data_IF_180667898630
#
_entry.id   IF_180667898630
#
_cell.length_a   1.000
_cell.length_b   1.000
_cell.length_c   1.000
_cell.angle_alpha   90.00
_cell.angle_beta   90.00
_cell.angle_gamma   90.00
#
_symmetry.space_group_name_H-M   'P 1'
#
loop_
_entity.id
_entity.type
_entity.pdbx_description
1 polymer ?
#
# COMPACT_ATOMS: atom_id res chain seq x y z
N UNK A 1 -13.60 -8.84 -24.00
CA UNK A 1 -12.26 -7.97 -23.00
C UNK A 1 -12.94 -6.62 -22.36
N UNK A 2 -13.51 -6.80 -21.08
CA UNK A 2 -14.57 -5.40 -20.86
C UNK A 2 -13.75 -5.14 -19.76
N UNK A 3 -13.04 -3.56 -20.24
CA UNK A 3 -12.77 -2.97 -19.08
C UNK A 3 -13.66 -2.30 -18.33
N UNK A 4 -13.78 -2.25 -17.14
CA UNK A 4 -14.90 -2.26 -16.26
C UNK A 4 -14.66 -0.80 -16.49
N UNK A 5 -15.81 0.46 -16.47
CA UNK A 5 -15.89 1.33 -16.33
C UNK A 5 -16.06 2.08 -15.10
N UNK A 6 -15.14 2.75 -14.18
CA UNK A 6 -15.25 3.00 -12.81
C UNK A 6 -16.21 4.50 -13.33
N UNK A 7 -17.89 4.26 -12.15
CA UNK A 7 -18.36 5.19 -12.68
C UNK A 7 -18.22 5.62 -11.32
N UNK A 8 -17.95 7.27 -11.80
CA UNK A 8 -17.75 8.66 -10.65
C UNK A 8 -19.14 9.17 -10.21
N UNK A 9 -19.79 9.23 -9.01
CA UNK A 9 -20.64 9.63 -8.46
C UNK A 9 -19.84 11.18 -8.90
N UNK A 10 -21.15 11.93 -9.54
CA UNK A 10 -20.22 13.68 -9.93
C UNK A 10 -21.93 14.38 -9.60
N UNK A 11 -22.10 15.19 -8.50
CA UNK A 11 -23.29 15.73 -8.13
C UNK A 11 -23.00 17.01 -8.99
N UNK A 12 -24.30 17.83 -9.51
CA UNK A 12 -24.33 18.70 -10.35
C UNK A 12 -25.20 20.16 -9.82
N UNK A 13 -24.64 21.29 -9.79
CA UNK A 13 -24.75 22.00 -8.64
C UNK A 13 -25.11 23.42 -9.94
N UNK A 14 -26.24 23.76 -10.21
CA UNK A 14 -26.86 24.99 -10.96
C UNK A 14 -26.14 26.25 -9.75
N UNK A 15 -25.76 27.16 -10.28
CA UNK A 15 -25.28 28.45 -9.90
C UNK A 15 -25.34 29.21 -11.07
N UNK A 16 -26.05 30.27 -11.05
CA UNK A 16 -26.16 31.40 -12.10
C UNK A 16 -26.35 30.79 -12.99
N UNK A 17 -27.55 29.98 -13.85
CA UNK A 17 -27.96 29.43 -14.40
C UNK A 17 -26.57 28.78 -15.57
N UNK A 18 -25.44 28.49 -15.12
CA UNK A 18 -24.72 27.69 -15.47
C UNK A 18 -24.12 26.23 -14.68
N UNK A 19 -23.70 25.54 -15.54
CA UNK A 19 -23.76 24.43 -15.01
C UNK A 19 -22.16 23.99 -14.49
N UNK A 20 -21.70 23.80 -12.97
CA UNK A 20 -20.30 24.09 -12.68
C UNK A 20 -20.76 22.08 -12.17
N UNK A 21 -19.27 21.47 -12.40
CA UNK A 21 -19.11 20.43 -12.21
C UNK A 21 -17.81 21.00 -11.49
N UNK A 22 -18.47 20.45 -9.94
CA UNK A 22 -17.02 20.21 -8.70
C UNK A 22 -16.58 19.15 -8.65
N UNK A 23 -15.61 19.17 -9.21
CA UNK A 23 -14.57 17.96 -9.04
C UNK A 23 -13.82 18.30 -7.36
N UNK A 24 -14.61 16.89 -6.19
CA UNK A 24 -14.08 17.02 -4.99
C UNK A 24 -12.13 16.88 -5.18
N UNK A 25 -11.84 18.07 -4.88
CA UNK A 25 -10.29 17.97 -4.92
C UNK A 25 -10.05 16.95 -4.04
N UNK A 26 -8.91 16.03 -3.97
CA UNK A 26 -8.30 14.83 -3.78
C UNK A 26 -7.72 16.04 -2.62
N UNK A 27 -7.96 15.11 -1.62
CA UNK A 27 -8.03 15.42 0.15
C UNK A 27 -6.33 15.54 0.23
N UNK A 28 -6.04 16.89 0.46
CA UNK A 28 -4.39 16.91 0.56
C UNK A 28 -4.48 16.22 2.30
N UNK A 29 -3.98 15.10 1.70
CA UNK A 29 -3.60 14.31 2.75
C UNK A 29 -2.48 14.52 3.79
N UNK A 30 -2.98 15.06 5.22
CA UNK A 30 -2.58 15.20 6.42
C UNK A 30 -1.53 14.21 6.80
N UNK A 31 0.03 14.80 6.99
CA UNK A 31 0.60 14.26 7.84
C UNK A 31 0.24 13.60 9.15
N UNK A 32 0.21 12.69 9.63
CA UNK A 32 -0.91 11.99 10.66
C UNK A 32 0.75 12.44 11.34
N UNK A 33 1.35 12.12 11.40
CA UNK A 33 2.91 12.13 12.30
C UNK A 33 4.17 12.87 11.60
N UNK A 34 4.57 13.90 12.52
CA UNK A 34 5.69 14.05 12.48
C UNK A 34 7.23 13.27 12.55
N UNK A 35 6.79 12.23 12.79
CA UNK A 35 8.32 11.31 13.42
C UNK A 35 8.67 10.96 11.87
N UNK A 36 9.90 10.83 11.49
CA UNK A 36 10.08 9.80 10.27
C UNK A 36 10.92 8.61 10.77
N UNK A 37 10.02 7.53 10.02
CA UNK A 37 10.24 6.39 9.90
C UNK A 37 11.39 5.33 9.44
N UNK A 38 11.84 6.59 8.78
CA UNK A 38 13.20 5.71 8.14
C UNK A 38 13.37 6.67 6.57
N UNK A 39 14.69 6.19 6.14
CA UNK A 39 15.41 6.79 5.36
C UNK A 39 14.75 5.64 3.50
N UNK A 40 14.27 6.58 2.70
CA UNK A 40 13.85 5.82 1.89
C UNK A 40 15.07 5.65 0.78
N UNK A 41 14.55 4.21 0.26
CA UNK A 41 16.05 3.77 -0.17
C UNK A 41 15.87 4.26 -1.94
N UNK A 42 15.03 4.92 -2.38
CA UNK A 42 15.00 5.65 -3.92
C UNK A 42 15.91 6.51 -3.58
N UNK A 43 15.52 7.70 -2.79
CA UNK A 43 15.88 9.31 -2.61
C UNK A 43 17.05 9.59 -1.40
N UNK A 44 17.18 8.37 -0.43
CA UNK A 44 17.77 8.76 0.39
C UNK A 44 16.66 9.57 1.95
N UNK A 45 15.41 10.19 0.92
CA UNK A 45 14.82 11.41 1.76
C UNK A 45 14.47 10.47 3.11
N UNK A 46 13.91 11.24 3.84
CA UNK A 46 12.66 10.58 5.29
C UNK A 46 10.79 10.21 4.97
N UNK A 47 10.79 8.82 5.24
CA UNK A 47 9.81 8.40 5.10
C UNK A 47 9.02 9.03 6.40
N UNK A 48 7.15 9.46 5.71
CA UNK A 48 6.99 9.59 6.82
C UNK A 48 5.45 8.46 6.76
N UNK A 49 4.26 9.10 8.09
CA UNK A 49 3.07 8.50 8.14
C UNK A 49 1.78 9.45 7.66
N UNK A 50 1.39 8.82 6.73
CA UNK A 50 0.12 9.93 5.98
C UNK A 50 -1.21 9.00 6.50
N UNK A 51 -2.00 9.30 6.73
CA UNK A 51 -3.68 8.73 6.45
C UNK A 51 -3.94 7.48 5.83
N UNK A 52 -3.38 7.17 5.19
CA UNK A 52 -3.21 5.74 4.03
C UNK A 52 -2.60 5.05 3.66
N UNK A 53 -1.16 6.05 3.42
CA UNK A 53 0.43 5.58 3.27
C UNK A 53 1.56 6.13 3.37
N UNK A 54 2.38 5.68 4.05
CA UNK A 54 3.28 5.52 3.98
C UNK A 54 4.38 5.97 3.23
N UNK A 55 5.06 7.71 3.23
CA UNK A 55 5.35 8.20 1.96
C UNK A 55 6.49 8.93 2.03
N UNK A 56 7.40 9.08 0.91
CA UNK A 56 8.78 10.04 1.04
C UNK A 56 8.23 11.48 1.33
N UNK A 57 9.20 11.99 1.91
CA UNK A 57 8.89 13.54 1.59
C UNK A 57 9.08 14.16 0.33
N UNK A 58 9.59 13.46 -0.59
CA UNK A 58 9.69 14.14 -1.77
C UNK A 58 8.65 13.58 -2.34
N UNK A 59 7.74 12.83 -2.02
CA UNK A 59 6.85 11.92 -3.04
C UNK A 59 5.26 13.06 -3.44
N UNK A 60 5.10 13.15 -4.46
CA UNK A 60 4.67 12.55 -5.39
C UNK A 60 6.18 13.10 -6.03
N UNK A 61 6.47 14.08 -6.29
CA UNK A 61 7.06 15.53 -7.34
C UNK A 61 8.49 15.05 -7.70
N UNK A 62 9.42 14.43 -6.46
CA UNK A 62 11.23 13.95 -6.84
C UNK A 62 11.09 12.49 -6.30
N UNK A 63 10.54 11.80 -5.94
CA UNK A 63 10.19 10.03 -5.58
C UNK A 63 8.92 9.52 -5.52
N UNK A 64 8.83 8.56 -5.67
CA UNK A 64 7.61 7.49 -6.75
C UNK A 64 7.48 6.74 -5.06
N UNK A 65 8.22 6.50 -4.31
CA UNK A 65 7.96 5.72 -3.00
C UNK A 65 7.23 5.85 -2.64
N UNK A 66 5.97 4.66 -1.87
CA UNK A 66 5.06 4.66 -1.25
C UNK A 66 4.42 2.93 -0.70
N UNK A 67 4.70 3.12 0.44
CA UNK A 67 3.92 1.96 0.86
C UNK A 67 2.61 2.13 1.33
N UNK A 68 1.03 1.35 1.06
CA UNK A 68 0.47 1.33 1.74
C UNK A 68 -0.19 0.98 2.71
N UNK A 69 -0.71 1.52 3.98
CA UNK A 69 -0.81 1.22 4.96
C UNK A 69 -1.59 0.22 5.26
N UNK A 70 -2.73 -0.24 4.69
CA UNK A 70 -3.40 -1.38 4.65
C UNK A 70 -2.72 -2.13 3.25
N UNK A 71 -2.29 -3.24 3.87
CA UNK A 71 -1.69 -4.59 2.81
C UNK A 71 -1.47 -5.98 3.25
N UNK A 72 -2.78 -6.64 2.57
CA UNK A 72 -2.71 -7.94 2.59
C UNK A 72 -3.84 -8.26 3.61
N UNK A 73 -4.65 -6.90 3.57
CA UNK A 73 -6.28 -7.25 4.41
C UNK A 73 -5.61 -6.96 5.93
N UNK A 74 -4.25 -6.49 5.93
CA UNK A 74 -4.28 -6.17 7.44
C UNK A 74 -3.49 -4.89 7.37
N UNK A 75 -3.59 -3.44 8.47
CA UNK A 75 -2.68 -2.67 9.08
C UNK A 75 -1.04 -2.87 9.08
N UNK A 76 -0.83 -2.65 8.29
CA UNK A 76 1.10 -2.26 8.80
C UNK A 76 1.75 -1.30 9.49
N UNK A 77 2.01 -2.08 10.71
CA UNK A 77 2.53 -1.15 12.01
C UNK A 77 3.54 -0.40 11.86
N UNK A 78 4.28 0.97 12.48
CA UNK A 78 5.17 1.35 11.72
C UNK A 78 6.62 0.82 12.47
N UNK A 79 6.31 -0.24 13.38
CA UNK A 79 7.74 -0.91 13.84
C UNK A 79 7.92 -1.85 12.49
N UNK A 80 6.96 -2.73 11.63
CA UNK A 80 7.27 -3.25 10.57
C UNK A 80 7.97 -2.04 9.09
N UNK A 81 7.15 -0.94 8.99
CA UNK A 81 7.48 -0.45 8.06
C UNK A 81 9.23 0.40 8.57
N UNK A 82 9.65 0.71 9.99
CA UNK A 82 10.94 0.88 10.06
C UNK A 82 11.71 -0.47 9.71
N UNK A 83 11.28 -1.64 10.02
CA UNK A 83 12.39 -2.92 9.87
C UNK A 83 12.80 -2.56 8.09
N UNK A 84 11.44 -2.92 7.26
CA UNK A 84 11.64 -2.94 6.01
C UNK A 84 12.30 -1.78 5.47
N UNK A 85 12.24 -0.20 6.21
CA UNK A 85 13.70 0.79 5.66
C UNK A 85 15.02 0.14 5.70
N UNK A 86 15.11 -0.08 6.98
CA UNK A 86 16.09 -0.90 7.41
C UNK A 86 17.07 -1.76 6.98
N UNK A 87 16.24 -2.73 7.25
CA UNK A 87 16.84 -4.00 6.46
C UNK A 87 16.19 -4.30 5.27
N UNK A 88 15.46 -3.74 4.35
CA UNK A 88 14.88 -4.11 3.18
C UNK A 88 13.94 -5.41 3.04
N UNK A 89 13.75 -6.05 4.44
CA UNK A 89 12.84 -7.01 4.42
C UNK A 89 12.65 -7.12 6.33
N UNK A 90 11.13 -7.51 6.10
CA UNK A 90 10.46 -7.92 7.63
C UNK A 90 10.49 -8.71 7.60
N UNK A 91 10.18 -9.04 9.37
CA UNK A 91 9.82 -11.02 10.02
C UNK A 91 8.74 -11.14 9.04
N UNK A 92 8.52 -12.86 9.22
CA UNK A 92 7.53 -13.24 8.94
C UNK A 92 6.19 -13.20 9.65
N UNK A 93 5.74 -12.24 9.02
CA UNK A 93 4.14 -11.65 9.40
C UNK A 93 3.06 -12.74 8.76
N UNK A 94 2.56 -13.32 10.18
CA UNK A 94 1.19 -14.25 10.00
C UNK A 94 -0.19 -13.49 9.87
N UNK A 95 -0.30 -12.60 9.94
CA UNK A 95 -1.56 -11.73 10.21
C UNK A 95 -2.27 -11.58 8.97
N UNK A 96 -1.77 -11.36 7.64
CA UNK A 96 -1.86 -11.54 6.75
C UNK A 96 -3.32 -12.23 6.23
N UNK A 97 -4.15 -11.71 5.40
CA UNK A 97 -5.47 -11.91 5.00
C UNK A 97 -5.41 -11.98 3.38
N UNK A 98 -5.70 -13.20 2.44
CA UNK A 98 -5.94 -13.31 1.19
C UNK A 98 -6.99 -12.91 0.36
N UNK A 99 -7.39 -12.08 -0.38
CA UNK A 99 -8.48 -11.84 -1.04
C UNK A 99 -9.82 -12.91 -1.00
N UNK A 100 -9.43 -14.03 -0.68
CA UNK A 100 -10.06 -15.27 -0.42
C UNK A 100 -10.61 -15.46 0.99
N UNK A 101 -10.56 -14.16 1.80
CA UNK A 101 -9.94 -14.63 3.59
C UNK A 101 -9.41 -15.56 4.25
N UNK A 102 -8.57 -16.15 3.79
CA UNK A 102 -7.47 -17.39 4.47
C UNK A 102 -6.77 -16.27 4.81
N UNK A 103 -6.17 -16.61 5.90
CA UNK A 103 -4.81 -16.14 6.52
C UNK A 103 -3.76 -16.45 5.95
N UNK A 104 -2.96 -15.91 5.79
CA UNK A 104 -1.37 -16.77 5.14
C UNK A 104 0.31 -15.87 5.71
N UNK A 105 1.15 -16.39 5.85
CA UNK A 105 2.57 -15.74 6.28
C UNK A 105 3.11 -15.81 5.22
N UNK A 106 3.42 -14.19 5.15
CA UNK A 106 4.29 -13.60 4.07
C UNK A 106 5.72 -12.22 4.67
N UNK A 107 6.87 -12.30 4.32
CA UNK A 107 7.62 -11.43 4.48
C UNK A 107 7.31 -10.44 3.85
N UNK A 108 7.69 -9.23 3.79
CA UNK A 108 7.50 -7.79 2.81
C UNK A 108 8.88 -7.86 2.81
N UNK A 109 9.27 -7.71 1.33
CA UNK A 109 10.54 -7.08 0.92
C UNK A 109 10.49 -5.82 0.27
N UNK A 110 11.60 -5.37 -0.05
CA UNK A 110 11.32 -4.09 -0.54
C UNK A 110 12.76 -3.94 -1.63
N UNK A 111 11.83 -4.15 -3.14
CA UNK A 111 12.54 -4.48 -4.16
C UNK A 111 12.44 -3.29 -5.25
N UNK A 112 13.73 -2.47 -5.75
CA UNK A 112 13.61 -1.60 -6.13
C UNK A 112 12.29 -0.26 -6.00
N UNK A 113 12.32 0.18 -4.83
CA UNK A 113 11.52 0.90 -3.73
C UNK A 113 10.20 0.13 -4.41
N UNK A 114 9.65 -0.56 -4.94
CA UNK A 114 8.32 -1.39 -4.44
C UNK A 114 7.98 -2.56 -3.16
N UNK A 115 7.13 -2.35 -2.54
CA UNK A 115 6.85 -3.67 -1.58
C UNK A 115 6.22 -4.87 -2.22
N UNK A 116 6.53 -6.14 -2.36
CA UNK A 116 6.63 -7.11 -2.74
C UNK A 116 6.42 -8.47 -1.74
N UNK A 117 5.68 -9.22 -1.31
CA UNK A 117 5.02 -10.60 -0.39
C UNK A 117 5.90 -11.65 -1.21
N UNK A 118 7.09 -11.90 -0.19
CA UNK A 118 8.29 -13.37 -0.23
C UNK A 118 7.05 -14.43 1.01
N UNK A 119 6.41 -15.42 0.19
CA UNK A 119 6.22 -16.34 1.04
C UNK A 119 7.25 -17.77 1.57
N UNK A 120 7.31 -17.86 3.00
CA UNK A 120 7.85 -19.09 2.95
C UNK A 120 7.73 -19.97 2.20
N UNK A 121 8.81 -20.65 1.49
CA UNK A 121 8.09 -21.76 0.37
C UNK A 121 8.06 -23.19 1.83
N UNK A 122 7.13 -23.26 2.06
CA UNK A 122 6.90 -24.80 2.45
C UNK A 122 6.37 -25.65 1.43
N UNK A 123 7.54 -26.20 0.98
CA UNK A 123 8.09 -26.98 0.39
C UNK A 123 6.51 -28.05 -0.06
N UNK A 124 6.17 -27.77 -1.36
CA UNK A 124 4.75 -28.71 -1.65
C UNK A 124 4.72 -29.76 -1.62
N UNK A 125 5.35 -30.59 -0.70
CA UNK A 125 4.80 -32.36 -0.37
C UNK A 125 3.43 -32.28 -0.38
N UNK A 126 2.80 -32.79 -1.28
CA UNK A 126 1.64 -33.40 -1.21
C UNK A 126 -0.10 -32.73 -1.69
N UNK A 127 0.34 -32.34 -2.94
CA UNK A 127 -1.43 -32.42 -3.29
C UNK A 127 -1.37 -33.31 -4.32
N UNK A 128 -0.73 -34.71 -3.84
CA UNK A 128 -1.40 -36.18 -4.86
C UNK A 128 -3.22 -36.00 -4.51
N UNK A 129 -3.44 -35.07 -5.40
CA UNK A 129 -4.56 -35.27 -6.11
C UNK A 129 -5.15 -36.54 -6.31
N UNK A 130 -5.24 -38.21 -6.23
CA UNK A 130 -6.26 -39.04 -6.97
C UNK A 130 -7.28 -38.84 -7.70
N UNK A 131 -7.03 -38.77 -8.62
CA UNK A 131 -8.10 -39.13 -9.44
C UNK A 131 -8.75 -40.62 -9.33
N UNK A 132 -10.09 -41.36 -8.88
CA UNK A 132 -10.11 -41.73 -9.04
C UNK A 132 -10.76 -42.58 -9.99
#
# INVERSE_FOLDING_TARGET
MSKGKKYFDADIQLIDNKVSFVFETPKEENTVNSESLGKCPKCGGNVYEKETVYACEHYPKECSFRIKKVMGGREITREEVKKLLKDGKTDLISDFVSAKGRQFKAYLLLEDGSVKFEFENKNAKNRSYRRK
#
